data_IF_852460801916
#
_entry.id   IF_852460801916
#
_cell.length_a   1.000
_cell.length_b   1.000
_cell.length_c   1.000
_cell.angle_alpha   90.00
_cell.angle_beta   90.00
_cell.angle_gamma   90.00
#
_symmetry.space_group_name_H-M   'P 1'
#
loop_
_entity.id
_entity.type
_entity.pdbx_description
1 polymer ?
#
# COMPACT_ATOMS: atom_id res chain seq x y z
N UNK A 1 -5.21 6.42 -34.98
CA UNK A 1 -6.33 6.82 -36.05
C UNK A 1 -7.68 6.35 -35.01
N UNK A 2 -8.37 7.20 -34.61
CA UNK A 2 -9.40 6.80 -33.68
C UNK A 2 -10.89 7.18 -35.33
N UNK A 3 -11.53 5.02 -34.95
CA UNK A 3 -12.05 4.53 -36.19
C UNK A 3 -13.71 6.12 -35.99
N UNK A 4 -14.03 6.90 -37.11
CA UNK A 4 -14.70 7.85 -36.98
C UNK A 4 -16.03 7.27 -37.75
N UNK A 5 -15.98 6.11 -37.64
CA UNK A 5 -17.65 5.57 -38.39
C UNK A 5 -17.36 3.90 -38.05
N UNK A 6 -17.56 3.09 -36.89
CA UNK A 6 -17.22 1.61 -36.62
C UNK A 6 -18.00 1.18 -37.41
N UNK A 7 -19.63 2.00 -37.18
CA UNK A 7 -21.10 1.26 -37.79
C UNK A 7 -20.87 1.46 -39.89
N UNK A 8 -20.14 1.99 -40.23
CA UNK A 8 -20.02 1.77 -42.26
C UNK A 8 -18.98 0.86 -42.29
N UNK A 9 -18.21 0.98 -41.42
CA UNK A 9 -16.88 -0.50 -41.87
C UNK A 9 -17.31 -1.94 -42.02
N UNK A 10 -18.29 -2.22 -40.48
CA UNK A 10 -18.98 -2.88 -40.72
C UNK A 10 -20.02 -3.39 -41.66
N UNK A 11 -20.56 -2.15 -41.76
CA UNK A 11 -21.66 -2.98 -43.27
C UNK A 11 -20.78 -2.61 -44.36
N UNK A 12 -19.72 -2.05 -44.93
CA UNK A 12 -18.79 -2.18 -45.59
C UNK A 12 -18.50 -3.89 -46.21
N UNK A 13 -18.42 -4.47 -45.10
CA UNK A 13 -17.62 -5.37 -44.47
C UNK A 13 -18.73 -6.85 -44.73
N UNK A 14 -19.84 -6.39 -44.02
CA UNK A 14 -21.25 -7.24 -44.15
C UNK A 14 -21.61 -7.35 -46.20
N UNK A 15 -21.42 -6.61 -46.93
CA UNK A 15 -22.03 -6.32 -48.24
C UNK A 15 -21.05 -6.67 -49.30
N UNK A 16 -19.56 -6.90 -49.07
CA UNK A 16 -18.37 -7.96 -49.41
C UNK A 16 -18.76 -8.87 -49.20
N UNK A 17 -18.56 -9.63 -47.74
CA UNK A 17 -19.11 -10.64 -47.28
C UNK A 17 -20.33 -11.79 -47.85
N UNK A 18 -21.55 -10.59 -48.03
CA UNK A 18 -22.42 -11.13 -48.98
C UNK A 18 -22.18 -11.47 -50.20
N UNK A 19 -21.14 -10.87 -50.81
CA UNK A 19 -21.05 -10.75 -52.32
C UNK A 19 -20.06 -12.25 -52.80
N UNK A 20 -19.25 -12.62 -51.47
CA UNK A 20 -18.55 -13.84 -51.82
C UNK A 20 -18.71 -14.86 -51.41
N UNK A 21 -19.99 -14.83 -49.97
CA UNK A 21 -20.43 -16.37 -49.42
C UNK A 21 -22.01 -15.94 -48.97
N UNK A 22 -23.07 -16.19 -50.28
CA UNK A 22 -24.45 -16.48 -50.26
C UNK A 22 -24.65 -17.55 -49.68
N UNK A 23 -25.16 -17.08 -48.54
CA UNK A 23 -25.69 -18.27 -47.06
C UNK A 23 -24.85 -18.26 -45.92
N UNK A 24 -24.49 -17.13 -45.40
CA UNK A 24 -24.05 -16.92 -44.45
C UNK A 24 -24.24 -15.58 -43.83
N UNK A 25 -24.57 -15.71 -42.12
CA UNK A 25 -24.71 -14.58 -41.95
C UNK A 25 -23.32 -13.78 -41.03
N UNK A 26 -23.11 -13.17 -40.86
CA UNK A 26 -21.70 -12.73 -40.66
C UNK A 26 -21.86 -12.14 -39.32
N UNK A 27 -21.62 -13.23 -38.32
CA UNK A 27 -21.44 -12.98 -37.02
C UNK A 27 -20.24 -12.52 -36.40
N UNK A 28 -20.10 -11.25 -35.57
CA UNK A 28 -19.25 -10.46 -35.36
C UNK A 28 -19.38 -10.09 -33.94
N UNK A 29 -18.66 -10.20 -33.16
CA UNK A 29 -18.15 -10.21 -31.50
C UNK A 29 -17.04 -8.96 -31.23
N UNK A 30 -17.36 -8.15 -30.75
CA UNK A 30 -16.76 -7.11 -30.55
C UNK A 30 -15.58 -7.63 -29.77
N UNK A 31 -14.58 -7.40 -30.01
CA UNK A 31 -13.28 -8.19 -28.64
C UNK A 31 -13.58 -7.25 -27.16
N UNK A 32 -13.80 -5.74 -27.66
CA UNK A 32 -14.39 -5.11 -26.47
C UNK A 32 -15.11 -5.44 -25.34
N UNK A 33 -16.51 -6.50 -25.59
CA UNK A 33 -17.10 -6.54 -24.86
C UNK A 33 -16.99 -8.06 -24.53
N UNK A 34 -16.38 -8.59 -24.60
CA UNK A 34 -15.66 -10.25 -24.30
C UNK A 34 -14.40 -9.77 -23.32
N UNK A 35 -13.61 -9.30 -23.87
CA UNK A 35 -12.28 -8.39 -23.09
C UNK A 35 -12.86 -7.67 -21.34
N UNK A 36 -14.22 -7.04 -21.66
CA UNK A 36 -15.06 -6.19 -20.47
C UNK A 36 -15.18 -7.36 -19.24
N UNK A 37 -15.75 -8.23 -19.71
CA UNK A 37 -16.15 -9.61 -19.27
C UNK A 37 -14.99 -10.48 -18.22
N UNK A 38 -13.95 -10.44 -19.03
CA UNK A 38 -12.96 -11.25 -18.26
C UNK A 38 -12.23 -9.85 -17.37
N UNK A 39 -12.15 -9.01 -17.22
CA UNK A 39 -11.87 -7.88 -16.98
C UNK A 39 -12.57 -7.26 -15.45
N UNK A 40 -13.95 -7.69 -15.71
CA UNK A 40 -14.67 -7.79 -14.30
C UNK A 40 -14.32 -8.41 -13.12
N UNK A 41 -13.51 -9.68 -12.78
CA UNK A 41 -13.37 -10.23 -11.83
C UNK A 41 -11.68 -9.70 -11.35
N UNK A 42 -11.53 -9.18 -12.22
CA UNK A 42 -10.11 -8.76 -11.63
C UNK A 42 -10.00 -7.08 -11.16
N UNK A 43 -11.39 -6.60 -11.82
CA UNK A 43 -11.37 -5.10 -11.61
C UNK A 43 -12.40 -5.55 -9.88
N UNK A 44 -13.08 -6.49 -9.57
CA UNK A 44 -13.76 -6.92 -8.05
C UNK A 44 -12.49 -6.82 -7.38
N UNK A 45 -11.52 -7.76 -7.79
CA UNK A 45 -10.23 -8.58 -6.96
C UNK A 45 -9.34 -7.60 -6.45
N UNK A 46 -9.32 -6.46 -7.51
CA UNK A 46 -8.54 -5.01 -7.14
C UNK A 46 -8.79 -4.53 -6.06
N UNK A 47 -10.36 -4.37 -6.11
CA UNK A 47 -11.55 -3.14 -5.12
C UNK A 47 -11.46 -3.61 -3.92
N UNK A 48 -11.28 -5.82 -3.71
CA UNK A 48 -11.34 -5.61 -2.29
C UNK A 48 -10.03 -5.84 -2.03
N UNK A 49 -9.28 -5.98 -2.43
CA UNK A 49 -7.30 -5.68 -2.24
C UNK A 49 -7.30 -4.33 -1.79
N UNK A 50 -7.71 -3.45 -2.55
CA UNK A 50 -7.75 -2.00 -1.65
C UNK A 50 -8.62 -1.77 -0.71
N UNK A 51 -9.84 -2.20 -0.42
CA UNK A 51 -9.89 -2.01 0.94
C UNK A 51 -9.42 -2.83 1.97
N UNK A 52 -9.08 -3.99 1.84
CA UNK A 52 -8.52 -4.98 3.04
C UNK A 52 -6.98 -4.25 3.26
N UNK A 53 -6.52 -3.73 2.28
CA UNK A 53 -4.88 -2.49 2.33
C UNK A 53 -5.09 -1.70 3.08
N UNK A 54 -6.24 -0.63 3.22
CA UNK A 54 -6.81 0.51 3.80
C UNK A 54 -6.71 0.37 4.97
N UNK A 55 -7.43 -0.72 5.27
CA UNK A 55 -7.69 -1.70 6.65
C UNK A 55 -6.32 -1.73 7.67
N UNK A 56 -5.35 -3.02 6.70
CA UNK A 56 -4.39 -3.04 6.96
C UNK A 56 -3.74 -1.95 7.57
N UNK A 57 -3.81 -1.19 6.54
CA UNK A 57 -3.01 0.33 7.04
C UNK A 57 -3.16 0.97 8.64
N UNK A 58 -4.45 0.84 8.39
CA UNK A 58 -5.18 1.61 9.66
C UNK A 58 -4.84 0.26 10.91
N UNK A 59 -5.09 -0.48 11.21
CA UNK A 59 -4.90 -1.49 12.41
C UNK A 59 -3.19 -1.60 12.45
N UNK A 60 -2.22 -1.54 11.44
CA UNK A 60 -1.46 -1.09 11.30
C UNK A 60 -0.68 -0.32 12.32
N UNK A 61 -1.04 1.34 11.78
CA UNK A 61 -1.04 2.78 12.66
C UNK A 61 -1.65 2.54 14.01
N UNK A 62 -2.69 1.66 14.22
CA UNK A 62 -3.11 1.36 15.69
C UNK A 62 -2.22 0.51 16.61
N UNK A 63 -1.92 -0.47 15.88
CA UNK A 63 -0.80 -1.53 16.84
C UNK A 63 0.68 -0.80 17.00
N UNK A 64 0.95 0.30 16.12
CA UNK A 64 2.45 1.11 16.04
C UNK A 64 1.98 1.81 17.13
N UNK A 65 0.47 2.59 17.57
CA UNK A 65 0.70 3.39 18.68
C UNK A 65 0.43 2.81 19.86
N UNK A 66 -0.10 1.90 19.80
CA UNK A 66 -0.40 0.97 21.40
C UNK A 66 1.07 0.63 21.54
N UNK A 67 2.22 -0.13 20.74
CA UNK A 67 3.07 -0.20 21.26
C UNK A 67 4.50 0.72 21.36
N UNK A 68 4.37 2.07 20.55
CA UNK A 68 4.97 3.50 21.10
C UNK A 68 4.72 3.38 22.97
N UNK A 69 2.89 3.75 22.66
CA UNK A 69 2.71 4.28 24.27
C UNK A 69 3.22 3.37 25.33
N UNK A 70 3.05 1.61 25.13
CA UNK A 70 3.40 1.07 26.21
C UNK A 70 4.50 1.08 26.31
N UNK A 71 5.82 0.83 25.08
CA UNK A 71 7.31 1.75 25.17
C UNK A 71 7.78 3.07 26.08
N UNK A 72 6.60 4.12 25.39
CA UNK A 72 6.91 5.23 26.05
C UNK A 72 6.58 5.08 27.97
N UNK A 73 5.46 4.35 28.02
CA UNK A 73 5.60 3.76 29.40
C UNK A 73 6.82 3.25 30.44
N UNK A 74 6.90 2.24 29.61
CA UNK A 74 8.20 1.37 30.42
C UNK A 74 9.62 2.02 30.05
N UNK A 75 9.38 3.17 29.39
CA UNK A 75 10.80 4.32 29.60
C UNK A 75 10.60 5.62 30.25
N UNK A 76 9.48 5.76 31.21
CA UNK A 76 9.21 6.92 31.54
C UNK A 76 10.19 7.43 32.66
N UNK A 77 10.53 5.89 33.24
CA UNK A 77 11.70 6.13 34.36
C UNK A 77 13.18 6.69 34.04
N UNK A 78 13.61 5.83 32.62
CA UNK A 78 14.72 6.91 32.08
C UNK A 78 14.36 8.47 31.24
N UNK A 79 13.22 8.10 30.71
CA UNK A 79 12.94 9.53 30.14
C UNK A 79 12.63 10.69 31.43
N UNK A 80 12.27 10.79 32.51
CA UNK A 80 12.20 11.39 33.75
C UNK A 80 13.29 11.88 34.26
N UNK A 81 14.44 10.83 34.35
CA UNK A 81 16.06 10.93 34.62
C UNK A 81 16.76 12.03 34.02
N UNK A 82 16.43 11.56 32.54
CA UNK A 82 16.98 12.85 32.22
C UNK A 82 16.30 14.43 31.53
N UNK A 83 14.95 14.27 31.34
CA UNK A 83 13.98 15.27 31.27
C UNK A 83 14.36 16.53 32.73
N UNK A 84 15.06 15.76 34.13
CA UNK A 84 15.36 16.32 34.96
C UNK A 84 17.07 16.93 34.97
N UNK A 85 18.06 16.17 34.20
CA UNK A 85 19.04 16.24 33.75
C UNK A 85 18.97 17.40 32.15
N UNK A 86 18.29 17.72 31.95
CA UNK A 86 17.89 18.81 31.29
C UNK A 86 17.80 18.25 29.74
N UNK A 87 17.28 17.17 29.31
CA UNK A 87 17.49 16.81 27.83
C UNK A 87 16.29 17.36 27.10
N UNK A 88 16.59 17.91 26.20
CA UNK A 88 15.52 18.47 25.17
C UNK A 88 14.54 17.75 24.72
N UNK A 89 13.15 18.17 24.76
CA UNK A 89 12.35 17.53 23.91
C UNK A 89 12.52 16.68 22.31
N UNK A 90 13.38 17.39 21.93
CA UNK A 90 13.69 16.97 20.99
C UNK A 90 14.54 15.50 20.93
N UNK A 91 15.94 15.20 21.89
CA UNK A 91 16.28 14.11 22.44
C UNK A 91 15.61 12.70 22.68
N UNK A 92 14.32 13.00 23.17
CA UNK A 92 13.42 11.96 23.75
C UNK A 92 13.08 11.75 22.13
N UNK A 93 12.34 12.35 21.48
CA UNK A 93 11.56 12.27 20.04
C UNK A 93 12.81 11.46 19.40
N UNK A 94 14.25 11.97 19.42
CA UNK A 94 14.82 11.26 18.63
C UNK A 94 14.96 10.30 19.22
N UNK A 95 15.91 9.81 20.10
CA UNK A 95 15.81 8.35 20.58
C UNK A 95 14.42 7.31 20.33
N UNK A 96 13.05 7.76 20.37
CA UNK A 96 12.29 6.90 20.31
C UNK A 96 12.29 6.71 18.37
N UNK A 97 11.93 7.80 17.96
CA UNK A 97 11.92 7.45 16.12
C UNK A 97 13.11 6.46 16.08
N UNK A 98 14.03 6.74 16.34
CA UNK A 98 15.66 5.87 16.13
C UNK A 98 15.30 4.42 16.12
N UNK A 99 14.72 4.16 17.28
CA UNK A 99 14.72 2.61 18.10
C UNK A 99 13.79 2.33 16.55
N UNK A 100 12.40 3.04 16.56
CA UNK A 100 11.06 2.41 15.65
C UNK A 100 11.73 2.72 14.64
N UNK A 101 12.32 3.49 13.63
CA UNK A 101 12.80 3.33 12.57
C UNK A 101 13.76 2.21 11.93
N UNK A 102 14.59 2.09 12.52
CA UNK A 102 15.62 0.53 12.96
C UNK A 102 14.12 -0.73 12.58
N UNK A 103 13.40 -0.86 13.89
CA UNK A 103 13.06 -1.77 13.33
C UNK A 103 11.45 -1.73 11.95
N UNK A 104 11.45 -0.94 11.47
CA UNK A 104 10.28 -0.61 10.12
C UNK A 104 11.50 -1.08 8.97
N UNK A 105 12.87 -0.29 9.21
CA UNK A 105 13.85 -0.63 8.33
C UNK A 105 13.98 -2.05 8.18
N UNK A 106 14.44 -2.94 9.23
CA UNK A 106 14.45 -4.37 8.94
C UNK A 106 13.51 -5.41 8.39
N UNK A 107 12.14 -4.92 8.70
CA UNK A 107 11.03 -5.43 8.44
C UNK A 107 11.05 -5.20 6.66
N UNK A 108 11.00 -4.13 6.11
CA UNK A 108 11.22 -3.71 5.02
C UNK A 108 12.44 -4.45 4.08
N UNK A 109 13.05 -4.51 4.81
CA UNK A 109 14.27 -5.33 3.89
C UNK A 109 13.79 -7.10 3.91
N UNK A 110 13.16 -7.34 4.93
CA UNK A 110 12.91 -9.04 4.97
C UNK A 110 11.63 -9.21 4.25
N UNK A 111 10.75 -7.87 3.75
CA UNK A 111 9.33 -7.55 3.06
C UNK A 111 9.86 -7.80 1.93
N UNK A 112 10.62 -6.74 1.36
CA UNK A 112 10.87 -7.48 -0.38
C UNK A 112 11.09 -8.35 -0.67
N UNK A 113 11.65 -9.13 -0.34
CA UNK A 113 11.74 -10.63 -0.99
C UNK A 113 10.84 -11.36 -0.95
N UNK A 114 10.42 -11.62 0.26
CA UNK A 114 9.08 -12.05 0.54
C UNK A 114 8.11 -11.53 -1.00
N UNK A 115 7.79 -10.08 -0.52
CA UNK A 115 6.76 -9.98 -1.66
C UNK A 115 7.05 -10.32 -3.01
N UNK A 116 8.17 -10.09 -3.20
CA UNK A 116 8.81 -10.47 -4.67
C UNK A 116 8.46 -11.66 -5.46
N UNK A 117 8.80 -12.66 -4.30
CA UNK A 117 8.72 -13.93 -4.65
C UNK A 117 7.24 -14.44 -4.65
N UNK A 118 5.93 -13.98 -3.99
CA UNK A 118 4.42 -14.29 -3.84
C UNK A 118 3.65 -13.29 -5.28
N UNK A 119 4.73 -12.36 -5.48
CA UNK A 119 4.09 -11.73 -6.73
C UNK A 119 4.95 -12.35 -7.79
N UNK A 120 5.75 -12.82 -8.56
CA UNK A 120 6.77 -13.64 -9.13
C UNK A 120 5.90 -15.00 -9.53
N UNK A 121 5.52 -15.59 -8.33
CA UNK A 121 4.51 -16.93 -8.56
C UNK A 121 3.26 -16.59 -9.10
N UNK A 122 2.67 -15.23 -8.08
CA UNK A 122 1.28 -15.31 -9.36
C UNK A 122 1.07 -14.81 -10.27
N UNK A 123 2.20 -13.57 -11.10
CA UNK A 123 2.45 -13.11 -12.43
C UNK A 123 2.99 -14.22 -13.24
N UNK A 124 3.55 -15.45 -12.62
CA UNK A 124 3.61 -16.33 -13.89
C UNK A 124 2.16 -17.56 -14.21
N UNK A 125 1.31 -17.51 -13.11
CA UNK A 125 -0.23 -17.84 -13.75
C UNK A 125 -0.63 -17.13 -14.94
N UNK A 126 -0.28 -16.04 -15.47
CA UNK A 126 -0.64 -15.20 -16.75
C UNK A 126 -0.20 -15.72 -17.86
N UNK A 127 -0.18 -15.47 -19.18
CA UNK A 127 0.50 -15.25 -20.64
C UNK A 127 0.82 -13.79 -20.80
N UNK A 128 0.38 -12.82 -20.10
CA UNK A 128 0.91 -11.62 -20.28
C UNK A 128 1.24 -11.05 -18.85
N UNK A 129 2.81 -10.83 -18.58
CA UNK A 129 2.99 -10.32 -17.48
C UNK A 129 4.23 -9.07 -17.45
N UNK A 130 3.43 -8.25 -16.42
CA UNK A 130 4.43 -6.99 -16.04
C UNK A 130 6.12 -7.38 -15.58
N UNK A 131 7.13 -6.75 -15.60
CA UNK A 131 8.48 -7.00 -15.14
C UNK A 131 8.32 -6.01 -13.96
N UNK A 132 8.09 -6.78 -12.74
CA UNK A 132 8.29 -6.46 -11.31
C UNK A 132 9.69 -5.47 -11.14
N UNK A 133 9.22 -3.70 -11.23
CA UNK A 133 10.35 -2.87 -11.37
C UNK A 133 10.38 -2.22 -9.67
N UNK A 134 11.78 -3.00 -9.07
CA UNK A 134 12.03 -2.34 -8.15
C UNK A 134 11.83 -1.35 -7.47
N UNK A 135 11.84 -0.17 -8.10
CA UNK A 135 10.85 1.42 -7.64
C UNK A 135 9.76 1.41 -7.11
N UNK A 136 9.02 -0.08 -7.51
CA UNK A 136 7.46 0.10 -6.66
C UNK A 136 7.77 -0.29 -5.10
N UNK A 137 8.90 -1.34 -4.34
CA UNK A 137 9.68 -1.75 -3.42
C UNK A 137 9.87 -0.35 -2.54
N UNK A 138 10.91 0.27 -3.17
CA UNK A 138 11.55 1.66 -2.81
C UNK A 138 10.17 2.48 -2.76
N UNK A 139 9.42 2.81 -3.47
CA UNK A 139 8.44 3.67 -3.34
C UNK A 139 7.35 3.51 -1.98
N UNK A 140 6.94 2.39 -2.27
CA UNK A 140 6.10 1.70 -1.14
C UNK A 140 6.55 1.37 0.31
N UNK A 141 8.29 1.39 0.06
CA UNK A 141 8.98 1.02 1.40
C UNK A 141 9.28 2.74 2.29
N UNK A 142 9.40 3.64 1.50
CA UNK A 142 9.27 4.80 1.52
C UNK A 142 8.29 5.61 2.14
N UNK A 143 6.95 5.45 1.78
CA UNK A 143 5.91 5.50 2.06
C UNK A 143 5.74 4.60 3.38
N UNK A 144 5.73 3.71 3.49
CA UNK A 144 5.43 2.79 5.14
C UNK A 144 6.59 3.93 6.08
N UNK A 145 7.52 3.83 5.78
CA UNK A 145 8.45 4.70 6.80
C UNK A 145 8.04 5.98 7.00
N UNK A 146 7.18 6.70 6.34
CA UNK A 146 6.59 7.83 6.24
C UNK A 146 5.66 8.15 7.40
N UNK A 147 4.34 7.18 6.94
CA UNK A 147 3.48 6.56 8.12
C UNK A 147 4.21 6.44 9.73
N UNK A 148 5.07 5.67 9.32
CA UNK A 148 5.93 5.02 10.71
C UNK A 148 6.21 6.01 11.19
N UNK A 149 7.17 6.83 10.75
CA UNK A 149 7.67 8.32 11.54
C UNK A 149 6.89 9.36 11.73
N UNK A 150 5.66 9.44 10.81
CA UNK A 150 4.40 10.27 11.04
C UNK A 150 3.47 9.90 12.12
N UNK A 151 3.33 8.49 12.13
CA UNK A 151 2.62 7.86 13.57
C UNK A 151 3.44 8.05 15.01
N UNK A 152 4.88 7.67 15.13
CA UNK A 152 5.74 7.42 16.09
C UNK A 152 5.66 8.89 16.67
N UNK A 153 6.29 9.95 15.47
CA UNK A 153 6.64 11.46 15.44
C UNK A 153 5.29 11.82 16.50
N UNK A 154 3.96 12.13 15.84
CA UNK A 154 2.83 12.47 17.10
C UNK A 154 2.80 11.85 18.34
N UNK A 155 2.95 10.55 18.19
CA UNK A 155 3.39 10.21 19.87
C UNK A 155 4.15 10.65 20.92
N UNK A 156 5.41 10.44 20.18
CA UNK A 156 7.04 11.23 20.86
C UNK A 156 6.45 12.33 21.04
N UNK A 157 6.15 13.67 20.46
CA UNK A 157 5.42 14.76 20.78
C UNK A 157 4.87 14.86 22.18
N UNK A 158 3.81 14.21 22.11
CA UNK A 158 2.33 14.23 23.19
C UNK A 158 3.04 13.64 24.20
N UNK A 159 3.91 12.89 24.14
CA UNK A 159 4.50 12.08 25.34
C UNK A 159 5.70 12.95 26.09
N UNK A 160 6.64 13.85 24.91
CA UNK A 160 7.27 14.74 25.71
C UNK A 160 6.59 15.77 26.15
N UNK A 161 5.77 16.12 25.95
CA UNK A 161 4.37 17.14 26.27
C UNK A 161 3.86 16.82 27.54
N UNK A 162 3.17 15.87 28.00
CA UNK A 162 2.87 15.66 29.11
C UNK A 162 3.77 15.34 30.56
N UNK A 163 2.75 15.83 31.15
CA UNK A 163 3.28 16.98 32.45
C UNK A 163 3.63 15.76 33.36
N UNK A 164 5.29 15.96 33.95
CA UNK A 164 5.46 15.04 34.34
C UNK A 164 4.80 14.56 36.08
N UNK A 165 4.30 15.59 36.67
CA UNK A 165 3.62 15.51 37.65
C UNK A 165 2.31 14.36 37.82
N UNK A 166 2.08 14.25 37.20
CA UNK A 166 0.78 13.00 36.43
C UNK A 166 1.40 11.56 36.41
N UNK A 167 2.40 11.42 35.77
CA UNK A 167 3.16 10.33 36.15
C UNK A 167 3.88 9.89 37.50
N UNK A 168 3.67 10.60 38.53
CA UNK A 168 4.41 10.64 40.10
C UNK A 168 2.99 10.23 40.89
N UNK A 169 1.65 10.26 41.01
CA UNK A 169 0.47 10.24 41.45
C UNK A 169 0.19 9.23 40.86
N UNK A 170 0.44 7.78 40.43
CA UNK A 170 -0.15 6.46 40.12
C UNK A 170 0.46 5.64 41.32
N UNK A 171 1.17 6.19 42.03
CA UNK A 171 1.32 5.49 43.75
C UNK A 171 0.66 5.75 44.59
#
# INVERSE_FOLDING_TARGET
MAGSNIRDTIKHVENVYKEFCPGFTLEYSFLDVTFAQQYESEIRLKKLLQYFVSLAIIISCLGLFALTAFVAEQKTKEIGIRKVLGSSKTGIFLLLSKSFTKWVLIANIISWPIAYYVLDNWLKTFAYRISINIMIFVLSGVLALLIALFTVGYQAVRAASANPVDCLRYE
#
